data_IF_620101084390
#
_entry.id   IF_620101084390
#
_cell.length_a   1.000
_cell.length_b   1.000
_cell.length_c   1.000
_cell.angle_alpha   90.00
_cell.angle_beta   90.00
_cell.angle_gamma   90.00
#
_symmetry.space_group_name_H-M   'P 1'
#
loop_
_entity.id
_entity.type
_entity.pdbx_description
1 polymer ?
#
# COMPACT_ATOMS: atom_id res chain seq x y z
N UNK A 1 9.39 16.70 -17.40
CA UNK A 1 7.83 16.53 -17.14
C UNK A 1 8.49 15.47 -15.82
N UNK A 2 8.30 15.56 -14.36
CA UNK A 2 8.07 15.22 -13.69
C UNK A 2 7.54 13.71 -13.90
N UNK A 3 8.14 12.04 -13.66
CA UNK A 3 7.80 11.07 -14.01
C UNK A 3 7.36 10.36 -12.04
N UNK A 4 5.80 10.26 -12.30
CA UNK A 4 5.31 9.68 -10.82
C UNK A 4 5.06 8.45 -11.52
N UNK A 5 5.32 7.26 -10.79
CA UNK A 5 5.87 5.63 -10.54
C UNK A 5 4.60 5.33 -9.13
N UNK A 6 3.71 4.33 -9.57
CA UNK A 6 3.13 4.47 -8.24
C UNK A 6 3.03 2.18 -8.60
N UNK A 7 3.37 2.16 -7.30
CA UNK A 7 3.79 1.09 -7.08
C UNK A 7 2.80 0.50 -6.10
N UNK A 8 1.65 -0.90 -6.69
CA UNK A 8 0.74 -1.63 -5.73
C UNK A 8 1.11 -2.84 -5.51
N UNK A 9 0.91 -2.99 -3.98
CA UNK A 9 1.24 -4.18 -3.27
C UNK A 9 0.15 -4.90 -2.89
N UNK A 10 -0.12 -6.19 -3.11
CA UNK A 10 -1.77 -7.06 -3.16
C UNK A 10 -1.71 -7.42 -1.28
N UNK A 11 -2.95 -7.66 -1.05
CA UNK A 11 -3.05 -8.23 0.04
C UNK A 11 -2.71 -9.98 0.27
N UNK A 12 -3.11 -10.55 1.36
CA UNK A 12 -2.66 -12.43 1.45
C UNK A 12 -3.13 -12.53 0.27
N UNK A 13 -4.66 -13.02 0.19
CA UNK A 13 -5.46 -13.51 -0.74
C UNK A 13 -5.91 -12.95 -1.66
N UNK A 14 -5.21 -12.07 -2.46
CA UNK A 14 -5.38 -11.46 -3.83
C UNK A 14 -4.45 -11.63 -4.65
N UNK A 15 -4.47 -10.79 -5.73
CA UNK A 15 -3.12 -10.92 -6.99
C UNK A 15 -3.11 -9.55 -6.99
N UNK A 16 -2.07 -9.06 -7.94
CA UNK A 16 -1.64 -8.25 -8.36
C UNK A 16 -2.67 -7.20 -9.04
N UNK A 17 -3.35 -7.54 -9.45
CA UNK A 17 -4.15 -6.80 -10.21
C UNK A 17 -6.08 -6.74 -9.97
N UNK A 18 -6.32 -7.32 -8.53
CA UNK A 18 -7.47 -7.79 -8.07
C UNK A 18 -8.11 -6.22 -8.29
N UNK A 19 -9.58 -6.57 -8.21
CA UNK A 19 -10.29 -5.20 -8.14
C UNK A 19 -10.71 -3.64 -7.73
N UNK A 20 -9.96 -3.69 -6.37
CA UNK A 20 -9.62 -2.69 -5.69
C UNK A 20 -8.08 -1.65 -6.31
N UNK A 21 -7.15 -2.75 -6.67
CA UNK A 21 -5.83 -2.61 -7.46
C UNK A 21 -6.07 -1.86 -8.92
N UNK A 22 -7.23 -2.48 -9.95
CA UNK A 22 -7.37 -1.99 -10.86
C UNK A 22 -7.92 -0.87 -10.89
N UNK A 23 -8.58 -0.68 -10.26
CA UNK A 23 -9.84 0.68 -10.06
C UNK A 23 -8.76 1.70 -9.46
N UNK A 24 -8.12 2.06 -9.03
CA UNK A 24 -6.93 2.80 -8.55
C UNK A 24 -6.13 3.07 -9.18
N UNK A 25 -5.26 1.70 -10.33
CA UNK A 25 -4.40 2.06 -11.71
C UNK A 25 -5.13 2.61 -12.82
N UNK A 26 -6.44 2.34 -12.79
CA UNK A 26 -7.01 3.22 -13.86
C UNK A 26 -7.05 4.81 -13.24
N UNK A 27 -7.05 5.27 -11.81
CA UNK A 27 -7.19 6.58 -11.78
C UNK A 27 -5.86 7.06 -11.99
N UNK A 28 -4.59 6.52 -11.60
CA UNK A 28 -3.20 6.38 -11.77
C UNK A 28 -2.82 6.81 -13.19
N UNK A 29 -3.25 6.13 -14.02
CA UNK A 29 -2.86 6.11 -15.75
C UNK A 29 -3.55 7.22 -16.22
N UNK A 30 -4.68 7.79 -15.83
CA UNK A 30 -5.85 8.97 -16.11
C UNK A 30 -5.04 10.22 -15.66
N UNK A 31 -4.12 10.17 -14.72
CA UNK A 31 -3.78 10.79 -14.42
C UNK A 31 -2.05 11.20 -14.99
N UNK A 32 -1.88 10.31 -15.45
CA UNK A 32 -0.75 10.46 -16.89
C UNK A 32 0.43 9.65 -15.86
N UNK A 33 0.35 9.12 -15.30
CA UNK A 33 1.52 8.40 -14.34
C UNK A 33 1.75 6.98 -14.62
N UNK A 34 3.01 6.46 -14.33
CA UNK A 34 3.28 5.29 -14.41
C UNK A 34 2.78 3.98 -12.90
N UNK A 35 2.05 3.05 -13.87
CA UNK A 35 1.98 2.04 -13.25
C UNK A 35 2.40 1.00 -12.57
N UNK A 36 2.83 0.44 -11.49
CA UNK A 36 3.23 -1.29 -11.70
C UNK A 36 2.72 -1.71 -10.58
N UNK A 37 1.95 -3.55 -10.38
CA UNK A 37 1.80 -4.15 -9.65
C UNK A 37 2.66 -5.50 -9.33
N UNK A 38 2.83 -4.88 -8.27
CA UNK A 38 4.10 -6.43 -7.96
C UNK A 38 3.19 -8.06 -7.34
N UNK A 39 3.99 -9.11 -8.03
CA UNK A 39 3.06 -10.45 -7.67
C UNK A 39 4.07 -11.27 -6.51
N UNK A 40 3.41 -11.20 -5.39
CA UNK A 40 3.84 -11.98 -4.65
C UNK A 40 3.96 -13.14 -4.82
N UNK A 41 2.99 -13.63 -5.57
CA UNK A 41 2.67 -14.68 -6.04
C UNK A 41 4.08 -16.02 -6.45
N UNK A 42 4.48 -15.29 -7.39
CA UNK A 42 5.27 -15.40 -7.65
C UNK A 42 6.69 -15.66 -7.18
N UNK A 43 6.94 -17.01 -7.09
CA UNK A 43 8.10 -16.50 -6.01
C UNK A 43 10.20 -16.95 -6.51
N UNK A 44 11.27 -16.17 -5.59
CA UNK A 44 12.08 -16.60 -6.63
C UNK A 44 12.34 -17.83 -6.88
N UNK A 45 12.68 -18.44 -7.37
CA UNK A 45 13.46 -20.26 -7.74
C UNK A 45 14.32 -20.42 -6.95
N UNK A 46 14.08 -21.56 -6.07
CA UNK A 46 14.68 -21.71 -4.73
C UNK A 46 13.70 -21.59 -3.33
N UNK A 47 13.05 -20.73 -3.50
CA UNK A 47 12.17 -20.58 -2.42
C UNK A 47 11.46 -21.06 -1.51
N UNK A 48 10.67 -22.02 -0.47
CA UNK A 48 9.95 -22.64 0.05
C UNK A 48 8.02 -22.16 -0.65
N UNK A 49 7.55 -22.95 -1.17
CA UNK A 49 6.51 -22.95 -1.71
C UNK A 49 4.79 -22.47 -0.78
N UNK A 50 5.82 -22.24 0.63
CA UNK A 50 4.51 -21.80 1.22
C UNK A 50 4.28 -20.81 1.97
N UNK A 51 2.70 -20.51 0.91
CA UNK A 51 2.76 -18.98 1.18
C UNK A 51 2.01 -18.86 2.69
N UNK A 52 1.38 -19.48 3.58
CA UNK A 52 1.25 -19.61 5.21
C UNK A 52 2.30 -19.78 5.92
N UNK A 53 3.58 -19.58 5.43
CA UNK A 53 4.52 -19.62 6.55
C UNK A 53 4.65 -18.35 7.06
N UNK A 54 5.37 -18.27 8.09
CA UNK A 54 5.64 -17.74 9.46
C UNK A 54 6.86 -16.44 8.65
N UNK A 55 6.31 -15.50 8.65
CA UNK A 55 7.39 -14.38 8.04
C UNK A 55 6.85 -14.11 6.25
N UNK A 56 5.83 -14.54 5.97
CA UNK A 56 5.71 -14.05 4.40
C UNK A 56 5.65 -12.30 4.10
N UNK A 57 4.79 -11.75 5.15
CA UNK A 57 4.93 -10.49 4.93
C UNK A 57 6.08 -9.82 5.00
N UNK A 58 7.06 -10.35 5.59
CA UNK A 58 8.77 -9.80 5.20
C UNK A 58 9.36 -10.32 4.43
N UNK A 59 9.35 -11.17 3.81
CA UNK A 59 9.63 -12.05 2.67
C UNK A 59 9.45 -11.13 1.10
N UNK A 60 7.96 -10.88 1.69
CA UNK A 60 7.61 -9.30 0.25
C UNK A 60 8.05 -7.94 0.28
N UNK A 61 8.46 -7.83 1.54
CA UNK A 61 8.88 -6.45 1.72
C UNK A 61 10.08 -6.80 1.16
N UNK A 62 11.47 -8.12 1.70
CA UNK A 62 12.76 -8.06 0.85
C UNK A 62 12.46 -8.30 -1.10
N UNK A 63 11.14 -8.74 -1.45
CA UNK A 63 10.83 -8.98 -3.16
C UNK A 63 10.43 -7.34 -3.23
N UNK A 64 9.87 -6.49 -3.28
CA UNK A 64 9.11 -5.22 -3.21
C UNK A 64 10.86 -4.41 -3.60
N UNK A 65 11.69 -4.59 -2.41
CA UNK A 65 13.00 -3.80 -2.31
C UNK A 65 14.08 -4.30 -3.42
N UNK A 66 13.98 -5.50 -3.65
CA UNK A 66 14.90 -6.33 -4.65
C UNK A 66 14.49 -6.09 -6.35
N UNK A 67 13.07 -5.55 -6.43
CA UNK A 67 12.71 -4.73 -8.30
C UNK A 67 13.58 -3.63 -8.56
N UNK A 68 13.96 -3.77 -9.84
CA UNK A 68 14.44 -2.70 -10.22
C UNK A 68 13.37 -1.74 -11.19
N UNK A 69 13.28 -0.81 -10.51
CA UNK A 69 12.18 0.23 -10.76
C UNK A 69 12.15 1.13 -11.76
N UNK A 70 11.03 1.23 -13.04
CA UNK A 70 11.84 2.21 -14.14
C UNK A 70 11.62 3.82 -13.45
N UNK A 71 12.75 4.58 -14.33
CA UNK A 71 12.88 5.53 -14.30
C UNK A 71 11.95 6.35 -13.72
N UNK A 72 12.40 7.34 -12.44
CA UNK A 72 10.89 8.03 -11.47
C UNK A 72 11.50 9.13 -10.99
N UNK A 73 10.71 10.18 -10.76
CA UNK A 73 11.09 11.37 -10.14
C UNK A 73 10.67 11.50 -8.88
N UNK A 74 9.32 10.98 -8.66
CA UNK A 74 8.27 10.58 -7.59
C UNK A 74 7.91 9.52 -7.31
N UNK A 75 7.75 8.74 -6.49
CA UNK A 75 7.34 7.53 -5.92
C UNK A 75 6.36 7.66 -4.81
N UNK A 76 5.26 6.72 -5.47
CA UNK A 76 4.14 6.88 -4.68
C UNK A 76 3.65 5.10 -4.66
N UNK A 77 3.82 4.36 -2.88
CA UNK A 77 3.63 2.88 -2.73
C UNK A 77 1.85 3.17 -1.89
N UNK A 78 1.46 1.75 -2.88
CA UNK A 78 -0.09 1.71 -2.93
C UNK A 78 -0.07 0.68 -2.19
N UNK A 79 -0.76 0.09 -0.98
CA UNK A 79 -0.70 -1.22 -0.38
C UNK A 79 -1.95 -1.70 0.44
N UNK A 80 -2.59 -2.74 0.00
CA UNK A 80 -3.37 -3.14 0.50
C UNK A 80 -3.47 -4.38 1.63
N UNK A 81 -4.47 -4.64 2.90
CA UNK A 81 -3.96 -5.58 3.79
C UNK A 81 -2.68 -5.97 4.23
N UNK A 82 -1.87 -7.30 3.70
CA UNK A 82 -0.29 -7.14 4.34
C UNK A 82 0.23 -6.44 3.02
N UNK A 83 -0.06 -5.76 1.61
CA UNK A 83 0.78 -4.93 1.13
C UNK A 83 0.83 -3.80 1.57
N UNK A 84 -0.27 -3.65 2.44
CA UNK A 84 0.26 -2.05 3.48
C UNK A 84 1.18 -2.07 4.46
N UNK A 85 1.31 -2.65 5.07
CA UNK A 85 2.72 -3.38 5.94
C UNK A 85 3.54 -3.48 4.96
N UNK A 86 3.84 -3.79 4.27
CA UNK A 86 5.26 -4.72 3.05
C UNK A 86 5.19 -3.20 2.36
N UNK A 87 4.35 -2.12 1.76
CA UNK A 87 4.70 -0.63 1.65
C UNK A 87 5.43 -0.28 2.54
N UNK A 88 4.83 0.29 3.95
CA UNK A 88 5.01 0.84 5.13
C UNK A 88 6.53 0.53 5.40
N UNK A 89 7.21 -0.54 5.68
CA UNK A 89 8.28 -1.22 5.79
C UNK A 89 9.30 -0.99 4.56
N UNK A 90 8.88 -1.38 3.33
CA UNK A 90 9.58 -0.58 2.47
C UNK A 90 10.39 0.70 2.21
N UNK A 91 9.12 1.33 2.57
CA UNK A 91 9.56 2.93 2.54
C UNK A 91 10.86 3.63 3.37
N UNK A 92 11.14 2.84 4.69
CA UNK A 92 12.33 2.91 5.06
C UNK A 92 13.60 3.36 3.98
N UNK A 93 13.80 2.14 3.28
CA UNK A 93 14.85 1.96 2.53
C UNK A 93 14.48 3.12 1.04
N UNK A 94 13.07 2.61 0.41
CA UNK A 94 12.81 3.75 -0.72
C UNK A 94 12.84 5.37 -0.29
N UNK A 95 13.18 5.99 -1.26
CA UNK A 95 12.78 7.59 -1.34
C UNK A 95 11.06 7.47 -1.81
N UNK A 96 10.12 7.77 -1.09
CA UNK A 96 8.97 7.54 -1.01
C UNK A 96 7.82 9.12 -0.90
N UNK A 97 7.80 9.38 -1.89
CA UNK A 97 6.75 10.65 -1.75
C UNK A 97 5.48 10.49 -0.83
N UNK A 98 4.57 9.52 -1.38
CA UNK A 98 3.19 9.11 -0.75
C UNK A 98 3.35 7.73 -0.37
N UNK A 99 2.42 7.34 0.40
CA UNK A 99 1.93 6.20 0.55
C UNK A 99 0.40 6.14 1.00
N UNK A 100 -0.01 5.27 0.26
CA UNK A 100 -1.78 5.36 0.02
C UNK A 100 -2.15 3.54 0.59
N UNK A 101 -2.55 3.75 1.60
CA UNK A 101 -3.02 2.22 2.45
C UNK A 101 -4.11 2.06 3.16
N UNK A 102 -4.85 0.80 2.18
CA UNK A 102 -6.30 0.35 2.20
C UNK A 102 -6.25 -1.03 3.29
N UNK A 103 -7.02 -0.34 4.39
CA UNK A 103 -7.16 -1.87 5.36
C UNK A 103 -5.52 -2.21 5.88
N UNK A 104 -4.66 -1.29 6.33
CA UNK A 104 -3.08 -2.23 6.25
C UNK A 104 -3.41 -3.18 7.79
N UNK A 105 -2.30 -4.32 7.06
CA UNK A 105 -2.27 -5.38 8.40
C UNK A 105 -1.16 -4.63 8.86
N UNK A 106 -1.24 -3.77 9.98
CA UNK A 106 -0.25 -3.07 11.22
C UNK A 106 -0.59 -4.15 12.64
N UNK A 107 0.54 -3.95 13.28
CA UNK A 107 0.58 -4.79 14.70
C UNK A 107 -0.42 -6.30 14.72
N UNK A 108 -0.26 -7.05 13.43
CA UNK A 108 -0.55 -8.38 13.57
C UNK A 108 0.15 -9.44 14.24
N UNK A 109 -0.03 -10.34 14.58
CA UNK A 109 1.13 -11.64 15.09
C UNK A 109 2.00 -12.17 14.35
N UNK A 110 2.81 -12.55 14.14
CA UNK A 110 3.47 -13.11 13.55
C UNK A 110 4.69 -12.20 12.49
N UNK A 111 4.27 -11.16 12.29
CA UNK A 111 4.94 -9.82 11.54
C UNK A 111 6.37 -8.98 12.12
N UNK A 112 7.57 -8.95 11.68
CA UNK A 112 8.27 -8.68 12.36
C UNK A 112 8.54 -7.61 12.93
N UNK A 113 8.04 -6.44 12.19
CA UNK A 113 7.71 -5.29 12.40
C UNK A 113 6.36 -4.43 13.27
N UNK A 114 7.04 -4.51 14.43
CA UNK A 114 5.53 -4.28 15.30
C UNK A 114 5.77 -2.61 15.80
N UNK A 115 6.76 -1.96 15.37
CA UNK A 115 7.40 -0.82 15.80
C UNK A 115 6.93 -0.01 14.30
N UNK A 116 6.13 0.28 13.26
CA UNK A 116 6.17 0.65 12.36
C UNK A 116 6.57 2.36 12.35
N UNK A 117 7.40 2.43 11.22
CA UNK A 117 7.83 4.41 11.31
C UNK A 117 8.19 3.72 9.17
N UNK A 118 6.52 5.16 9.18
CA UNK A 118 6.51 5.22 7.50
C UNK A 118 7.58 6.22 7.47
N UNK A 119 8.18 6.23 6.74
CA UNK A 119 8.83 7.41 5.82
C UNK A 119 9.09 7.53 4.00
N UNK A 120 7.31 8.79 4.29
CA UNK A 120 7.36 9.05 3.00
C UNK A 120 6.79 10.53 3.39
N UNK A 121 6.67 11.85 2.31
CA UNK A 121 6.25 13.01 2.85
C UNK A 121 4.67 12.81 2.95
N UNK A 122 4.50 12.05 2.42
CA UNK A 122 2.58 11.71 2.35
C UNK A 122 2.31 10.91 2.56
N UNK A 123 1.10 10.48 4.15
CA UNK A 123 0.41 9.01 4.08
C UNK A 123 -1.17 9.35 4.46
N UNK A 124 -1.35 8.43 3.67
CA UNK A 124 -2.92 8.60 3.71
C UNK A 124 -3.67 7.00 4.46
N UNK A 125 -4.06 6.62 5.18
CA UNK A 125 -5.26 5.26 5.05
C UNK A 125 -6.64 6.04 4.87
N UNK A 126 -6.77 4.54 4.81
CA UNK A 126 -8.62 4.62 4.22
C UNK A 126 -8.96 3.24 4.89
N UNK A 127 -9.50 2.86 5.92
CA UNK A 127 -10.07 1.66 6.88
C UNK A 127 -11.42 1.58 6.73
N UNK A 128 -11.91 0.18 6.76
CA UNK A 128 -13.53 -0.25 6.89
C UNK A 128 -13.63 0.10 8.20
N UNK A 129 -15.11 0.57 8.72
CA UNK A 129 -15.44 0.35 10.12
C UNK A 129 -16.21 -0.55 10.53
N UNK A 130 -16.48 -1.80 9.86
CA UNK A 130 -17.27 -3.27 9.78
C UNK A 130 -15.47 -4.13 9.36
N UNK A 131 -14.27 -4.02 9.61
CA UNK A 131 -13.29 -4.61 9.19
C UNK A 131 -13.50 -5.88 10.28
N UNK A 132 -13.68 -7.10 9.68
CA UNK A 132 -13.58 -8.20 10.68
C UNK A 132 -12.21 -8.95 11.11
N UNK A 133 -11.10 -8.55 9.81
CA UNK A 133 -9.82 -9.29 9.62
C UNK A 133 -8.84 -8.28 10.37
N UNK A 134 -8.52 -7.17 10.28
CA UNK A 134 -7.90 -6.42 10.22
C UNK A 134 -8.76 -5.42 11.68
N UNK A 135 -8.52 -4.99 12.58
CA UNK A 135 -8.76 -4.08 13.46
C UNK A 135 -8.53 -2.94 13.35
N UNK A 136 -9.76 -2.14 13.07
CA UNK A 136 -9.49 -0.28 12.14
C UNK A 136 -8.61 0.41 13.27
N UNK A 137 -8.77 -0.26 15.02
CA UNK A 137 -8.14 0.59 16.03
C UNK A 137 -7.07 0.31 15.30
N UNK A 138 -6.41 -0.24 14.70
CA UNK A 138 -4.59 -0.12 14.15
C UNK A 138 -4.25 0.11 13.27
N UNK A 139 -5.30 0.90 12.30
CA UNK A 139 -4.99 2.39 11.71
C UNK A 139 -5.04 3.48 12.52
N UNK A 140 -6.73 3.36 13.25
CA UNK A 140 -6.80 4.57 14.78
C UNK A 140 -4.78 4.71 15.34
N UNK A 141 -4.35 3.91 16.02
CA UNK A 141 -3.41 3.94 16.54
C UNK A 141 -2.57 4.15 16.03
N UNK A 142 -2.29 4.13 14.97
CA UNK A 142 -0.84 4.57 13.17
C UNK A 142 -0.98 6.04 13.28
N UNK A 143 -2.39 6.00 12.64
CA UNK A 143 -2.46 7.51 12.38
C UNK A 143 -2.54 8.30 13.49
N UNK A 144 -2.55 8.00 14.60
CA UNK A 144 -2.55 9.25 15.79
C UNK A 144 -0.89 8.83 15.85
N UNK A 145 -0.34 8.48 16.05
CA UNK A 145 1.15 8.09 16.15
C UNK A 145 1.74 8.79 15.48
N UNK A 146 1.67 8.93 14.04
CA UNK A 146 2.27 9.29 12.70
C UNK A 146 1.82 10.78 12.33
N UNK A 147 0.58 10.92 12.96
CA UNK A 147 0.08 12.52 12.24
C UNK A 147 -0.46 12.27 11.03
N UNK A 148 -0.69 11.34 10.17
CA UNK A 148 -1.07 10.91 9.29
C UNK A 148 -2.90 10.82 8.80
N UNK A 149 -3.51 11.31 7.23
CA UNK A 149 -4.33 11.32 6.83
C UNK A 149 -4.69 10.14 6.87
N UNK A 150 -6.20 9.99 7.93
CA UNK A 150 -6.91 8.56 8.04
C UNK A 150 -8.46 9.52 7.64
N UNK A 151 -8.94 8.13 7.26
CA UNK A 151 -10.50 7.75 6.21
C UNK A 151 -11.28 6.43 6.90
N UNK A 152 -11.81 6.55 7.98
CA UNK A 152 -12.61 5.83 8.24
C UNK A 152 -14.38 5.33 7.33
N UNK A 153 -14.43 4.79 6.55
CA UNK A 153 -15.49 4.29 5.94
C UNK A 153 -16.55 2.90 6.37
N UNK A 154 -17.68 3.66 6.20
CA UNK A 154 -18.78 2.14 6.06
C UNK A 154 -17.81 0.90 5.24
N UNK A 155 -17.63 -0.14 5.44
CA UNK A 155 -17.44 -0.87 4.87
C UNK A 155 -16.52 -2.44 5.59
N UNK A 156 -16.35 -3.12 4.97
CA UNK A 156 -15.30 -4.34 5.67
C UNK A 156 -14.11 -4.72 5.04
N UNK A 157 -13.53 -5.52 5.88
CA UNK A 157 -11.74 -5.23 4.83
C UNK A 157 -11.64 -5.37 3.36
N UNK A 158 -12.64 -5.62 2.55
CA UNK A 158 -12.22 -5.68 1.21
C UNK A 158 -12.39 -4.47 0.45
N UNK A 159 -13.17 -3.89 1.22
CA UNK A 159 -13.52 -2.07 1.15
C UNK A 159 -13.98 -2.18 -0.43
N UNK A 160 -14.94 -3.08 -1.10
CA UNK A 160 -14.97 -2.87 -2.58
C UNK A 160 -16.36 -2.04 -2.43
N UNK A 161 -17.14 -2.23 -1.84
CA UNK A 161 -18.20 -1.31 -1.76
C UNK A 161 -17.68 0.08 -1.83
N UNK A 162 -17.12 0.42 -0.98
CA UNK A 162 -16.36 1.72 -0.61
C UNK A 162 -15.12 2.82 -1.93
N UNK A 163 -15.37 1.67 -2.84
CA UNK A 163 -14.10 2.36 -4.13
C UNK A 163 -14.90 3.46 -4.35
N UNK A 164 -16.17 3.83 -4.71
CA UNK A 164 -16.42 5.23 -5.19
C UNK A 164 -16.16 6.44 -4.57
N UNK A 165 -15.92 6.10 -2.92
CA UNK A 165 -15.58 7.03 -2.44
C UNK A 165 -13.86 7.07 -2.27
N UNK A 166 -13.40 6.47 -2.40
CA UNK A 166 -11.78 5.61 -2.16
C UNK A 166 -11.40 5.95 -3.45
N UNK A 167 -11.68 6.34 -4.92
CA UNK A 167 -11.19 6.93 -5.93
C UNK A 167 -11.04 8.45 -5.64
N UNK A 168 -11.62 8.68 -5.48
CA UNK A 168 -11.66 10.59 -5.25
C UNK A 168 -11.09 10.85 -4.22
N UNK A 169 -10.21 9.89 -3.26
CA UNK A 169 -9.39 10.61 -2.31
C UNK A 169 -7.98 10.20 -2.73
N UNK A 170 -7.95 8.94 -3.69
CA UNK A 170 -6.62 8.36 -4.29
C UNK A 170 -5.78 9.50 -5.49
N UNK A 171 -7.31 10.07 -6.11
CA UNK A 171 -7.20 10.89 -6.85
C UNK A 171 -6.40 12.70 -6.35
N UNK A 172 -7.18 13.23 -5.67
CA UNK A 172 -6.31 14.18 -4.35
C UNK A 172 -5.47 13.95 -4.25
N UNK A 173 -5.16 12.58 -3.60
CA UNK A 173 -3.69 12.39 -2.80
C UNK A 173 -2.69 12.16 -4.03
N UNK A 174 -2.89 11.91 -5.31
CA UNK A 174 -2.29 12.03 -6.38
C UNK A 174 -1.55 12.95 -6.75
N UNK A 175 -2.51 13.79 -7.13
CA UNK A 175 -2.33 15.64 -7.32
C UNK A 175 -1.84 16.39 -6.34
N UNK A 176 -2.03 15.86 -5.09
CA UNK A 176 -1.23 16.91 -4.02
C UNK A 176 0.37 16.06 -3.92
N UNK A 177 0.67 15.10 -4.14
CA UNK A 177 2.42 14.42 -4.72
C UNK A 177 2.63 14.82 -5.79
N UNK A 178 1.87 15.27 -6.94
CA UNK A 178 2.26 15.59 -8.40
C UNK A 178 2.68 17.16 -8.36
N UNK A 179 1.81 17.78 -7.56
CA UNK A 179 1.88 19.12 -7.00
C UNK A 179 3.56 19.46 -6.65
N UNK A 180 3.85 18.80 -5.41
CA UNK A 180 5.09 18.83 -5.00
C UNK A 180 6.30 19.52 -5.65
N UNK A 181 6.63 21.09 -5.33
CA UNK A 181 7.65 21.20 -5.85
C UNK A 181 8.95 20.27 -5.06
N UNK A 182 9.86 19.24 -5.70
CA UNK A 182 11.68 19.11 -5.29
C UNK A 182 12.75 20.26 -4.82
#
# INVERSE_FOLDING_TARGET
MKKLLVIFSHGKESGPWGSKIRALADVAERLGTQVMSVDYREQPIGTPQDQNAEGEADRRVGQLLSITLPEHSQLVLVGSSMGGYVSTVASIRLQVDGLFLLAPAFYLPGYANQELTPRAHKTMIVHGWSDGVVPVHNSIRFASQHQCDLHLLEGDHRLNAALPKIEPLFELFLKQIMARTV
#
